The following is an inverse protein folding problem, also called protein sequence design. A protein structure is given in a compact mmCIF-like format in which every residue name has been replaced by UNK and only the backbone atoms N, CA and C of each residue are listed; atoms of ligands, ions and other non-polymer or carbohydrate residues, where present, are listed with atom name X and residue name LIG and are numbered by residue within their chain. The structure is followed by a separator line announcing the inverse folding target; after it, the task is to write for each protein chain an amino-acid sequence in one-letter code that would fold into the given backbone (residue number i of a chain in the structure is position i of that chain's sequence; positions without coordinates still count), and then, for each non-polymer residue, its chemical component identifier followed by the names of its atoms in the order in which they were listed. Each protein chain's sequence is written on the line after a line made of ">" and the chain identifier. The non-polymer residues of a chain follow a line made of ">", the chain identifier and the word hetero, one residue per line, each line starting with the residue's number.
data_IF_037069142775
#
_entry.id   IF_037069142775
#
_cell.length_a   1.000
_cell.length_b   1.000
_cell.length_c   1.000
_cell.angle_alpha   90.00
_cell.angle_beta   90.00
_cell.angle_gamma   90.00
#
_symmetry.space_group_name_H-M   'P 1'
#
loop_
_entity.id
_entity.type
_entity.pdbx_description
1 polymer ?
2 non-polymer ?
3 non-polymer ?
4 water ?
#
# COMPACT_ATOMS: atom_id res chain seq x y z
N UNK A 1 -19.55 -20.58 1.03
CA UNK A 1 -19.47 -19.64 2.19
C UNK A 1 -18.07 -19.51 2.88
N UNK A 2 -16.93 -19.84 2.20
CA UNK A 2 -15.56 -19.66 2.82
C UNK A 2 -15.12 -18.18 2.81
N UNK A 3 -14.07 -17.93 3.54
CA UNK A 3 -13.66 -16.62 3.91
C UNK A 3 -12.87 -16.01 2.73
N UNK A 4 -13.02 -14.71 2.45
CA UNK A 4 -12.09 -14.06 1.51
C UNK A 4 -10.94 -13.33 2.17
N UNK A 5 -9.76 -13.47 1.60
CA UNK A 5 -8.56 -12.86 2.11
C UNK A 5 -7.78 -12.24 0.99
N UNK A 6 -7.71 -10.93 0.99
CA UNK A 6 -6.97 -10.23 -0.07
C UNK A 6 -5.76 -9.56 0.52
N UNK A 7 -4.70 -9.58 -0.27
CA UNK A 7 -3.41 -8.98 0.00
C UNK A 7 -3.36 -7.71 -0.82
N UNK A 8 -2.96 -6.63 -0.20
CA UNK A 8 -2.74 -5.33 -0.80
C UNK A 8 -1.25 -4.97 -0.63
N UNK A 9 -0.39 -5.34 -1.59
CA UNK A 9 0.99 -5.06 -1.52
C UNK A 9 1.35 -3.70 -2.03
N UNK A 10 2.48 -3.18 -1.56
CA UNK A 10 3.01 -1.87 -1.89
C UNK A 10 4.27 -1.62 -0.99
N UNK A 11 4.95 -0.56 -1.32
CA UNK A 11 6.05 -0.08 -0.56
C UNK A 11 5.51 0.87 0.51
N UNK A 12 4.35 1.56 0.34
CA UNK A 12 3.72 2.39 1.39
C UNK A 12 4.77 3.27 2.12
N UNK A 13 5.37 4.13 1.34
CA UNK A 13 6.52 4.89 1.66
C UNK A 13 6.37 6.34 1.45
N UNK A 14 5.51 7.00 2.20
CA UNK A 14 4.68 6.50 3.24
C UNK A 14 3.25 6.28 2.80
N UNK A 15 2.45 5.73 3.66
CA UNK A 15 1.05 5.59 3.40
C UNK A 15 0.41 6.96 3.17
N UNK A 16 -0.52 7.05 2.22
CA UNK A 16 -1.24 8.30 1.89
C UNK A 16 -2.75 8.12 2.06
N UNK A 17 -3.44 9.24 1.97
CA UNK A 17 -4.93 9.21 2.09
C UNK A 17 -5.57 8.40 1.00
N UNK A 18 -4.92 8.32 -0.16
CA UNK A 18 -5.40 7.43 -1.22
C UNK A 18 -5.35 5.99 -0.81
N UNK A 19 -4.23 5.58 -0.24
CA UNK A 19 -4.18 4.24 0.27
C UNK A 19 -5.20 3.95 1.35
N UNK A 20 -5.38 4.89 2.24
CA UNK A 20 -6.38 4.74 3.26
C UNK A 20 -7.79 4.45 2.69
N UNK A 21 -8.15 5.26 1.74
CA UNK A 21 -9.48 5.09 1.06
C UNK A 21 -9.64 3.70 0.46
N UNK A 22 -8.62 3.24 -0.23
CA UNK A 22 -8.59 1.95 -0.79
C UNK A 22 -8.76 0.81 0.09
N UNK A 23 -8.01 0.85 1.19
CA UNK A 23 -8.11 -0.20 2.19
C UNK A 23 -9.46 -0.16 2.89
N UNK A 24 -9.96 1.02 3.16
CA UNK A 24 -11.29 1.10 3.73
C UNK A 24 -12.33 0.47 2.80
N UNK A 25 -12.28 0.81 1.50
CA UNK A 25 -13.22 0.16 0.53
C UNK A 25 -13.02 -1.32 0.45
N UNK A 26 -11.75 -1.79 0.45
CA UNK A 26 -11.53 -3.24 0.40
C UNK A 26 -12.04 -3.94 1.65
N UNK A 27 -11.85 -3.31 2.79
CA UNK A 27 -12.24 -3.99 4.06
C UNK A 27 -13.78 -4.16 4.17
N UNK A 28 -14.56 -3.35 3.44
CA UNK A 28 -15.99 -3.54 3.36
C UNK A 28 -16.36 -4.67 2.45
N UNK A 29 -15.53 -5.09 1.54
CA UNK A 29 -16.02 -6.10 0.63
C UNK A 29 -15.36 -7.43 0.82
N UNK A 30 -14.23 -7.52 1.56
CA UNK A 30 -13.60 -8.80 1.68
C UNK A 30 -13.60 -9.11 3.21
N UNK A 31 -13.52 -10.40 3.59
CA UNK A 31 -13.54 -10.73 5.05
C UNK A 31 -12.26 -10.34 5.75
N UNK A 32 -11.12 -10.58 5.09
CA UNK A 32 -9.81 -10.12 5.64
C UNK A 32 -9.00 -9.33 4.62
N UNK A 33 -8.29 -8.29 5.06
CA UNK A 33 -7.44 -7.49 4.18
C UNK A 33 -6.04 -7.45 4.83
N UNK A 34 -5.01 -7.86 4.08
CA UNK A 34 -3.60 -7.79 4.50
C UNK A 34 -2.85 -6.67 3.85
N UNK A 35 -2.48 -5.63 4.60
CA UNK A 35 -1.61 -4.52 4.11
C UNK A 35 -0.23 -5.10 4.14
N UNK A 36 0.29 -5.42 2.96
CA UNK A 36 1.56 -6.15 2.76
C UNK A 36 2.63 -5.22 2.31
N UNK A 37 3.53 -4.89 3.19
CA UNK A 37 4.60 -3.86 2.95
C UNK A 37 5.83 -4.51 2.47
N UNK A 38 6.17 -4.22 1.22
CA UNK A 38 7.31 -4.87 0.57
C UNK A 38 8.54 -4.21 1.24
N UNK A 39 9.43 -5.04 1.75
CA UNK A 39 10.57 -4.49 2.56
C UNK A 39 11.46 -3.53 1.76
N UNK A 40 11.81 -3.97 0.57
CA UNK A 40 12.50 -3.11 -0.39
C UNK A 40 14.03 -3.00 -0.22
N UNK A 41 14.67 -4.12 0.08
CA UNK A 41 16.14 -4.31 0.14
C UNK A 41 16.95 -3.76 -1.02
N UNK A 42 16.68 -4.20 -2.25
CA UNK A 42 17.48 -3.65 -3.38
C UNK A 42 17.00 -2.24 -3.79
N UNK A 43 15.91 -1.72 -3.23
CA UNK A 43 15.14 -0.58 -3.77
C UNK A 43 15.18 0.76 -2.91
N UNK A 44 15.72 0.73 -1.69
CA UNK A 44 15.81 1.94 -0.79
C UNK A 44 14.67 2.90 -0.33
N UNK A 45 13.76 2.36 0.45
CA UNK A 45 12.63 3.28 0.86
C UNK A 45 13.13 4.39 1.78
N UNK A 46 12.49 5.54 1.77
CA UNK A 46 12.76 6.63 2.66
C UNK A 46 12.48 6.21 4.22
N UNK A 47 11.40 5.56 4.49
CA UNK A 47 10.97 5.16 5.81
C UNK A 47 11.25 3.71 5.95
N UNK A 48 11.71 3.34 7.14
CA UNK A 48 12.07 1.92 7.42
C UNK A 48 10.83 1.10 7.45
N UNK A 49 10.97 -0.24 7.43
CA UNK A 49 9.79 -1.08 7.57
C UNK A 49 9.01 -0.87 8.82
N UNK A 50 9.74 -0.67 9.96
CA UNK A 50 9.02 -0.42 11.21
C UNK A 50 8.23 0.89 11.12
N UNK A 51 8.85 1.96 10.61
CA UNK A 51 8.07 3.19 10.52
C UNK A 51 6.83 3.04 9.59
N UNK A 52 6.97 2.25 8.54
CA UNK A 52 5.89 2.17 7.50
C UNK A 52 4.75 1.36 7.96
N UNK A 53 5.08 0.26 8.65
CA UNK A 53 4.03 -0.50 9.39
C UNK A 53 3.36 0.27 10.44
N UNK A 54 4.12 1.03 11.20
CA UNK A 54 3.45 1.75 12.33
C UNK A 54 2.62 2.84 11.74
N UNK A 55 3.10 3.56 10.70
CA UNK A 55 2.19 4.61 10.15
C UNK A 55 0.86 3.99 9.58
N UNK A 56 1.00 2.84 8.96
CA UNK A 56 -0.19 2.18 8.45
C UNK A 56 -1.12 1.73 9.58
N UNK A 57 -0.56 1.14 10.63
CA UNK A 57 -1.41 0.76 11.85
C UNK A 57 -2.13 1.94 12.43
N UNK A 58 -1.50 3.10 12.56
CA UNK A 58 -2.26 4.27 13.10
C UNK A 58 -3.28 4.74 12.18
N UNK A 59 -3.14 4.65 10.85
CA UNK A 59 -4.27 5.14 9.98
C UNK A 59 -5.38 4.17 9.86
N UNK A 60 -5.10 2.89 9.97
CA UNK A 60 -6.07 1.87 9.61
C UNK A 60 -6.40 0.84 10.68
N UNK A 61 -5.70 0.88 11.83
CA UNK A 61 -5.82 -0.16 12.86
C UNK A 61 -7.24 -0.19 13.48
N UNK A 62 -8.02 0.89 13.41
CA UNK A 62 -9.45 0.85 13.76
C UNK A 62 -10.34 -0.03 12.89
N UNK A 63 -9.87 -0.56 11.76
CA UNK A 63 -10.64 -1.51 11.02
C UNK A 63 -10.19 -2.90 11.50
N UNK A 64 -11.10 -3.70 12.01
CA UNK A 64 -10.65 -4.85 12.76
C UNK A 64 -10.39 -6.00 11.85
N UNK A 65 -10.79 -5.96 10.57
CA UNK A 65 -10.39 -7.07 9.70
C UNK A 65 -9.08 -6.86 8.81
N UNK A 66 -8.27 -5.86 9.14
CA UNK A 66 -7.10 -5.46 8.39
C UNK A 66 -5.87 -5.78 9.24
N UNK A 67 -4.93 -6.47 8.65
CA UNK A 67 -3.71 -6.90 9.20
C UNK A 67 -2.55 -6.22 8.48
N UNK A 68 -1.38 -6.22 9.12
CA UNK A 68 -0.21 -5.41 8.63
C UNK A 68 1.02 -6.26 8.71
N UNK A 69 1.68 -6.51 7.60
CA UNK A 69 2.83 -7.37 7.60
C UNK A 69 3.80 -6.96 6.48
N UNK A 70 5.07 -7.08 6.77
CA UNK A 70 6.20 -6.83 5.92
C UNK A 70 6.49 -8.11 5.21
N UNK A 71 6.94 -8.00 3.94
CA UNK A 71 7.34 -9.20 3.18
C UNK A 71 8.41 -8.87 2.25
N UNK A 72 9.15 -9.91 1.90
CA UNK A 72 10.08 -9.83 0.79
C UNK A 72 9.99 -11.11 -0.03
N UNK A 73 10.84 -11.23 -1.02
CA UNK A 73 10.68 -12.36 -1.95
C UNK A 73 9.61 -12.04 -3.00
N UNK A 74 9.18 -13.10 -3.64
CA UNK A 74 8.17 -13.04 -4.71
C UNK A 74 6.76 -12.81 -4.14
N UNK A 75 6.05 -11.87 -4.73
CA UNK A 75 4.60 -11.77 -4.40
C UNK A 75 3.87 -13.07 -4.51
N UNK A 76 4.15 -13.88 -5.50
CA UNK A 76 3.35 -15.12 -5.62
C UNK A 76 3.62 -16.10 -4.51
N UNK A 77 4.86 -16.13 -3.97
CA UNK A 77 5.10 -16.99 -2.77
C UNK A 77 4.41 -16.48 -1.53
N UNK A 78 4.43 -15.18 -1.35
CA UNK A 78 3.69 -14.61 -0.26
C UNK A 78 2.20 -14.90 -0.37
N UNK A 79 1.66 -14.77 -1.59
CA UNK A 79 0.24 -14.98 -1.85
C UNK A 79 -0.17 -16.43 -1.39
N UNK A 80 0.61 -17.39 -1.82
CA UNK A 80 0.46 -18.78 -1.45
C UNK A 80 0.57 -19.10 0.04
N UNK A 81 1.64 -18.68 0.67
CA UNK A 81 1.78 -18.79 2.10
C UNK A 81 0.66 -18.16 2.88
N UNK A 82 0.05 -17.10 2.40
CA UNK A 82 -1.01 -16.43 3.13
C UNK A 82 -2.37 -16.98 2.85
N UNK A 83 -2.46 -17.88 1.88
CA UNK A 83 -3.71 -18.48 1.52
C UNK A 83 -4.72 -17.45 1.04
N UNK A 84 -4.26 -16.59 0.16
CA UNK A 84 -4.97 -15.48 -0.27
C UNK A 84 -5.98 -15.87 -1.37
N UNK A 85 -7.04 -15.14 -1.45
CA UNK A 85 -7.97 -15.28 -2.57
C UNK A 85 -7.60 -14.35 -3.68
N UNK A 86 -7.07 -13.16 -3.39
CA UNK A 86 -6.60 -12.30 -4.48
C UNK A 86 -5.62 -11.32 -3.91
N UNK A 87 -5.01 -10.63 -4.81
CA UNK A 87 -4.25 -9.44 -4.62
C UNK A 87 -4.96 -8.23 -5.13
N UNK A 88 -5.08 -7.27 -4.29
CA UNK A 88 -5.71 -6.00 -4.64
C UNK A 88 -4.72 -5.00 -5.09
N UNK A 89 -5.06 -4.22 -6.12
CA UNK A 89 -4.30 -3.05 -6.50
C UNK A 89 -5.19 -1.93 -6.88
N UNK A 90 -4.64 -0.74 -6.75
CA UNK A 90 -5.34 0.52 -6.91
C UNK A 90 -5.16 0.94 -8.32
N UNK A 91 -6.21 1.34 -8.98
CA UNK A 91 -6.08 1.89 -10.34
C UNK A 91 -6.62 3.29 -10.29
N UNK A 92 -5.84 4.21 -10.83
CA UNK A 92 -6.11 5.66 -10.84
C UNK A 92 -5.83 6.18 -12.23
N UNK A 93 -6.46 7.31 -12.59
CA UNK A 93 -6.17 7.96 -13.89
C UNK A 93 -4.65 7.98 -14.16
N UNK A 94 -3.90 8.19 -13.08
CA UNK A 94 -2.43 8.24 -13.16
C UNK A 94 -1.77 6.84 -13.11
N UNK A 95 -2.54 5.74 -13.14
CA UNK A 95 -1.90 4.39 -13.15
C UNK A 95 -1.36 3.99 -14.58
N UNK A 96 -0.30 3.18 -14.48
CA UNK A 96 0.34 2.49 -15.60
C UNK A 96 -0.54 1.23 -15.75
N UNK A 97 -1.55 1.34 -16.61
CA UNK A 97 -2.56 0.32 -16.66
C UNK A 97 -1.81 -0.89 -17.22
N UNK A 98 -0.88 -0.64 -18.14
CA UNK A 98 -0.31 -1.70 -18.94
C UNK A 98 0.69 -2.41 -18.01
N UNK A 99 1.30 -1.69 -17.09
CA UNK A 99 2.19 -2.37 -16.09
C UNK A 99 1.43 -3.32 -15.18
N UNK A 100 0.19 -2.99 -14.87
CA UNK A 100 -0.63 -3.84 -14.06
C UNK A 100 -1.05 -5.05 -14.76
N UNK A 101 -1.32 -5.00 -16.07
CA UNK A 101 -1.57 -6.21 -16.85
C UNK A 101 -0.41 -7.13 -16.93
N UNK A 102 0.75 -6.51 -17.00
CA UNK A 102 1.98 -7.22 -17.08
C UNK A 102 2.26 -7.98 -15.77
N UNK A 103 2.11 -7.31 -14.65
CA UNK A 103 2.29 -7.99 -13.38
C UNK A 103 1.23 -9.06 -13.25
N UNK A 104 -0.03 -8.75 -13.54
CA UNK A 104 -1.04 -9.76 -13.31
C UNK A 104 -0.78 -11.00 -14.18
N UNK A 105 -0.54 -10.80 -15.48
CA UNK A 105 -0.28 -11.90 -16.35
C UNK A 105 1.00 -12.69 -16.10
N UNK A 106 2.09 -12.03 -15.72
CA UNK A 106 3.27 -12.77 -15.30
C UNK A 106 3.05 -13.54 -14.04
N UNK A 107 2.40 -12.97 -13.05
CA UNK A 107 2.18 -13.73 -11.84
C UNK A 107 1.25 -14.91 -12.06
N UNK A 108 0.29 -14.78 -12.96
CA UNK A 108 -0.50 -15.95 -13.28
C UNK A 108 0.25 -17.05 -13.93
N UNK A 109 1.20 -16.69 -14.74
CA UNK A 109 2.05 -17.70 -15.30
C UNK A 109 2.98 -18.28 -14.25
N UNK A 110 3.39 -17.57 -13.20
CA UNK A 110 4.15 -18.19 -12.16
C UNK A 110 3.21 -19.10 -11.29
N UNK A 111 1.94 -18.75 -11.13
CA UNK A 111 1.03 -19.50 -10.25
C UNK A 111 -0.37 -19.37 -10.81
N UNK A 112 -0.92 -20.44 -11.38
CA UNK A 112 -2.20 -20.24 -12.10
C UNK A 112 -3.37 -19.88 -11.17
N UNK A 113 -3.27 -20.12 -9.86
CA UNK A 113 -4.26 -19.63 -8.91
C UNK A 113 -4.21 -18.14 -8.63
N UNK A 114 -3.15 -17.44 -9.01
CA UNK A 114 -3.03 -16.06 -8.62
C UNK A 114 -4.23 -15.34 -9.16
N UNK A 115 -4.78 -14.39 -8.46
CA UNK A 115 -5.85 -13.56 -9.01
C UNK A 115 -5.63 -12.13 -8.57
N UNK A 116 -5.93 -11.20 -9.47
CA UNK A 116 -5.79 -9.77 -9.20
C UNK A 116 -7.13 -9.06 -9.27
N UNK A 117 -7.41 -8.18 -8.32
CA UNK A 117 -8.66 -7.38 -8.34
C UNK A 117 -8.25 -5.97 -8.22
N UNK A 118 -8.97 -5.09 -8.86
CA UNK A 118 -8.61 -3.67 -8.89
C UNK A 118 -9.77 -2.85 -8.34
N UNK A 119 -9.39 -1.85 -7.53
CA UNK A 119 -10.34 -0.85 -6.97
C UNK A 119 -9.85 0.46 -7.37
N UNK A 120 -10.77 1.39 -7.39
CA UNK A 120 -10.49 2.74 -7.84
C UNK A 120 -10.86 3.71 -6.68
N UNK A 121 -9.92 4.63 -6.40
CA UNK A 121 -10.07 5.37 -5.12
C UNK A 121 -11.05 6.54 -5.45
N UNK A 122 -11.64 7.12 -4.40
CA UNK A 122 -12.40 8.40 -4.54
C UNK A 122 -11.66 9.35 -5.41
N UNK A 123 -12.38 9.96 -6.30
CA UNK A 123 -11.74 10.89 -7.30
C UNK A 123 -10.83 11.98 -6.76
N UNK A 124 -11.08 12.50 -5.56
CA UNK A 124 -10.20 13.45 -4.94
C UNK A 124 -8.79 12.89 -4.56
N UNK A 125 -8.54 11.61 -4.68
CA UNK A 125 -7.18 11.03 -4.54
C UNK A 125 -6.57 10.58 -5.85
N UNK A 126 -7.23 10.94 -6.91
CA UNK A 126 -6.90 10.44 -8.19
C UNK A 126 -5.48 10.89 -8.62
N UNK A 127 -5.01 12.04 -8.11
CA UNK A 127 -3.80 12.65 -8.59
C UNK A 127 -2.66 12.69 -7.59
N UNK A 128 -2.78 12.12 -6.40
CA UNK A 128 -1.67 12.13 -5.46
C UNK A 128 -0.63 11.02 -5.72
N UNK A 129 0.64 11.35 -5.99
CA UNK A 129 1.77 10.31 -5.96
C UNK A 129 2.62 10.44 -4.75
N UNK A 130 2.87 9.33 -4.07
CA UNK A 130 3.84 9.17 -3.04
C UNK A 130 5.25 9.86 -3.35
N UNK A 131 5.74 9.84 -4.58
CA UNK A 131 6.91 10.45 -5.00
C UNK A 131 6.80 11.93 -4.85
N UNK A 132 5.70 12.52 -5.30
CA UNK A 132 5.52 13.92 -5.14
C UNK A 132 5.35 14.33 -3.68
N UNK A 133 4.71 13.51 -2.87
CA UNK A 133 4.55 13.80 -1.49
C UNK A 133 5.94 13.87 -0.83
N UNK A 134 6.82 12.89 -1.14
CA UNK A 134 8.20 12.89 -0.60
C UNK A 134 8.94 14.10 -1.06
N UNK A 135 8.72 14.49 -2.31
CA UNK A 135 9.38 15.69 -2.82
C UNK A 135 8.88 16.93 -2.19
N UNK A 136 7.57 17.06 -1.97
CA UNK A 136 7.07 18.26 -1.28
C UNK A 136 7.64 18.38 0.20
N UNK A 137 7.59 17.27 0.91
CA UNK A 137 8.04 17.20 2.35
C UNK A 137 9.56 17.52 2.37
N UNK A 138 10.31 16.91 1.46
CA UNK A 138 11.75 17.19 1.33
C UNK A 138 12.11 18.65 1.08
N UNK A 139 11.30 19.38 0.31
CA UNK A 139 11.49 20.79 0.06
C UNK A 139 10.72 21.63 1.07
N UNK A 140 10.39 21.04 2.22
CA UNK A 140 9.71 21.72 3.33
C UNK A 140 8.34 22.24 3.11
N UNK A 141 7.59 21.68 2.18
CA UNK A 141 6.21 22.09 2.03
C UNK A 141 5.37 21.30 3.00
N UNK A 142 4.12 21.61 2.92
CA UNK A 142 3.10 21.05 3.72
C UNK A 142 2.31 19.90 3.00
N UNK A 143 2.33 18.71 3.60
CA UNK A 143 1.71 17.54 3.09
C UNK A 143 0.44 17.11 3.74
N UNK A 144 -0.04 17.94 4.64
CA UNK A 144 -1.23 17.69 5.46
C UNK A 144 -2.42 17.25 4.65
N UNK A 145 -2.62 17.89 3.50
CA UNK A 145 -3.77 17.55 2.66
C UNK A 145 -3.65 16.20 1.99
N UNK A 146 -2.49 15.58 1.93
CA UNK A 146 -2.34 14.34 1.21
C UNK A 146 -2.19 13.05 2.02
N UNK A 147 -1.83 13.18 3.31
CA UNK A 147 -1.45 12.07 4.14
C UNK A 147 -2.08 12.23 5.53
N UNK A 148 -2.27 11.12 6.20
CA UNK A 148 -2.72 11.25 7.63
C UNK A 148 -1.73 12.08 8.51
N UNK A 149 -2.28 12.62 9.60
CA UNK A 149 -1.55 13.48 10.48
C UNK A 149 -0.28 12.79 11.07
N UNK A 150 -0.37 11.51 11.32
CA UNK A 150 0.76 10.78 11.83
C UNK A 150 1.93 10.74 10.84
N UNK A 151 1.63 10.84 9.56
CA UNK A 151 2.66 10.80 8.55
C UNK A 151 3.22 12.20 8.51
N UNK A 152 2.38 13.21 8.62
CA UNK A 152 2.92 14.56 8.65
C UNK A 152 4.00 14.68 9.80
N UNK A 153 3.69 14.16 10.98
CA UNK A 153 4.62 14.20 12.13
C UNK A 153 5.83 13.38 11.89
N UNK A 154 5.67 12.23 11.22
CA UNK A 154 6.84 11.44 10.82
C UNK A 154 7.80 12.17 9.93
N UNK A 155 7.28 13.03 9.07
CA UNK A 155 8.19 13.82 8.20
C UNK A 155 8.98 14.87 9.04
N UNK A 156 8.35 15.58 9.97
CA UNK A 156 9.12 16.40 10.96
C UNK A 156 10.23 15.58 11.71
N UNK A 157 9.79 14.50 12.33
CA UNK A 157 10.74 13.67 13.04
C UNK A 157 11.85 13.16 12.13
N UNK A 158 11.55 12.87 10.87
CA UNK A 158 12.65 12.54 9.84
C UNK A 158 13.58 13.70 9.66
N UNK A 159 13.00 14.89 9.57
CA UNK A 159 13.66 16.20 9.42
C UNK A 159 14.38 16.57 10.68
N UNK A 160 14.11 15.94 11.83
CA UNK A 160 14.77 16.36 13.09
C UNK A 160 16.16 15.77 13.27
N UNK A 161 16.55 14.87 12.35
CA UNK A 161 17.95 14.54 11.89
C UNK A 161 18.40 15.51 10.72
N UNK A 162 19.36 15.15 9.88
CA UNK A 162 19.73 16.02 8.74
C UNK A 162 18.59 16.52 7.84
N UNK A 163 17.68 15.61 7.48
CA UNK A 163 16.67 15.78 6.38
C UNK A 163 15.88 17.12 6.37
X LIG B 1 -1.32 7.32 -3.39
X LIG B 1 0.01 7.64 -3.56
X LIG B 1 0.91 6.87 -4.26
X LIG B 1 0.48 5.73 -4.89
X LIG B 1 -0.96 5.28 -4.79
X LIG B 1 -1.88 6.16 -3.98
X LIG B 1 -3.19 5.76 -3.88
X LIG B 1 -1.11 4.12 -5.47
X LIG B 1 0.13 3.86 -5.98
X LIG B 1 1.07 4.80 -5.63
X LIG B 1 2.46 4.77 -6.13
X LIG B 1 3.49 5.68 -5.47
X LIG B 1 4.24 6.59 -6.37
X LIG B 1 4.28 4.64 -4.64
X LIG B 1 5.60 4.48 -5.19
X LIG B 1 7.06 4.83 -4.52
X LIG B 1 7.05 4.89 -3.02
X LIG B 1 7.92 3.66 -4.96
X LIG B 1 7.21 6.21 -5.16
X LIG B 1 3.59 3.27 -4.74
X LIG B 1 2.84 3.43 -5.93
X LIG B 1 2.75 2.52 -3.64
X LIG B 1 3.21 1.13 -3.66
X LIG B 1 4.24 0.29 -4.80
X LIG B 1 4.62 -1.12 -4.46
X LIG B 1 5.47 0.98 -5.43
X LIG B 1 3.38 0.16 -6.14
X LIG B 1 3.98 -0.88 -7.22
X LIG B 1 2.98 -0.85 -8.32
X LIG B 1 5.38 -0.46 -7.61
X LIG B 1 3.87 -2.35 -6.45
X LIG B 1 4.84 -4.43 -5.59
X LIG B 1 4.99 -3.12 -6.33
X LIG B 1 5.46 -4.36 -4.21
X LIG B 1 3.44 -4.99 -5.51
X LIG B 1 5.63 -5.31 -6.54
X LIG B 1 6.82 -4.62 -6.68
X LIG B 1 5.94 -6.65 -6.05
X LIG B 1 5.07 -7.46 -6.12
X LIG B 1 7.15 -6.89 -5.56
X LIG B 1 7.61 -8.14 -4.97
X LIG B 1 8.47 -8.86 -6.01
X LIG B 1 7.76 -9.55 -7.14
X LIG B 1 6.96 -10.48 -6.89
X LIG B 1 8.13 -9.18 -8.38
X LIG B 1 7.78 -9.89 -9.61
X LIG B 1 6.38 -9.73 -10.05
X LIG B 1 6.19 -10.54 -11.69
X LIG C 1 14.09 -6.83 -2.98
X LIG C 1 13.46 -6.77 -4.29
X LIG C 1 13.31 -7.90 -2.32
X LIG C 1 14.16 -5.38 -2.76
X LIG C 1 15.45 -7.35 -2.96
X LIG D 1 12.22 9.49 -4.59
X LIG D 1 12.86 10.52 -5.42
X LIG D 1 11.75 8.44 -5.51
X LIG D 1 13.23 9.05 -3.66
X LIG D 1 11.03 9.99 -3.96
X LIG E 1 -5.84 11.99 9.81
X LIG E 1 -6.25 12.01 8.36
X LIG E 1 -5.20 10.74 10.36
X LIG E 1 -5.01 13.13 10.14
X LIG E 1 -7.07 12.22 10.56
#
# INVERSE_FOLDING_TARGET
>A
MSKTRVIYPGTFDPITNGHVDLVTRASRMFDEVVVAIAIGHHKNPLFSLEERVALAQSSLGHLSNVEFVGFDGLLVNFFKEQKATAVLRGLRAVSDFEYEFQLANMNRQLDPHFEAVFLTPSEQYSFISSTLIREIARLKGDVTKFVPQAVVEAFERKHQQGW
>B hetero
1 COA N1A C2A N3A C4A C5A C6A N6A N7A C8A N9A C1B C2B O2B C3B O3B P3B O7A O8A O9A C4B O4B C5B O5B P1A O1A O2A O3A P2A O4A O5A O6A CBP CCP CDP CEP CAP OAP C9P O9P N8P C7P C6P C5P O5P N4P C3P C2P S1P
>C hetero
1 SO4 S O1 O2 O3 O4
>D hetero
1 SO4 S O1 O2 O3 O4
>E hetero
1 SO4 S O1 O2 O3 O4
#
